data_IF_668223588519
#
_entry.id   IF_668223588519
#
_cell.length_a   1.000
_cell.length_b   1.000
_cell.length_c   1.000
_cell.angle_alpha   90.00
_cell.angle_beta   90.00
_cell.angle_gamma   90.00
#
_symmetry.space_group_name_H-M   'P 1'
#
loop_
_entity.id
_entity.type
_entity.pdbx_description
1 polymer ?
#
# COMPACT_ATOMS: atom_id res chain seq x y z
N UNK A 1 45.86 64.48 70.16
CA UNK A 1 45.30 63.46 69.63
C UNK A 1 45.92 62.84 68.10
N UNK A 2 46.94 62.22 68.06
CA UNK A 2 47.07 61.28 66.68
C UNK A 2 46.25 60.58 66.21
N UNK A 3 45.19 60.74 65.07
CA UNK A 3 44.22 59.78 65.26
C UNK A 3 44.76 58.45 64.01
N UNK A 4 45.19 57.45 65.05
CA UNK A 4 45.58 56.01 64.32
C UNK A 4 44.48 56.07 63.00
N UNK A 5 44.88 56.14 61.80
CA UNK A 5 43.96 55.43 60.81
C UNK A 5 44.53 54.41 60.98
N UNK A 6 43.29 53.42 61.24
CA UNK A 6 42.93 51.87 61.29
C UNK A 6 42.74 51.45 59.71
N UNK A 7 43.78 51.71 58.91
CA UNK A 7 43.82 51.10 57.71
C UNK A 7 42.91 49.63 57.36
N UNK A 8 42.75 48.64 58.24
CA UNK A 8 42.07 47.08 58.04
C UNK A 8 40.44 47.79 58.45
N UNK A 9 40.40 48.63 59.21
CA UNK A 9 38.59 49.00 59.32
C UNK A 9 38.19 49.69 58.55
N UNK A 10 39.20 50.04 57.44
CA UNK A 10 38.71 51.20 56.39
C UNK A 10 38.52 50.59 55.24
N UNK A 11 39.55 49.61 54.97
CA UNK A 11 39.74 48.39 54.31
C UNK A 11 38.56 47.42 53.90
N UNK A 12 38.13 47.11 54.79
CA UNK A 12 36.86 46.18 55.29
C UNK A 12 35.57 46.06 54.86
N UNK A 13 35.43 47.86 55.46
CA UNK A 13 33.99 48.53 55.11
C UNK A 13 34.33 49.18 53.74
N UNK A 14 35.36 49.61 53.00
CA UNK A 14 35.02 49.83 51.93
C UNK A 14 35.44 49.44 50.69
N UNK A 15 36.18 47.90 50.92
CA UNK A 15 36.23 47.11 49.80
C UNK A 15 35.42 46.30 49.26
N UNK A 16 34.29 45.70 49.99
CA UNK A 16 33.34 45.36 49.45
C UNK A 16 32.15 45.93 48.69
N UNK A 17 31.96 47.41 49.39
CA UNK A 17 31.46 48.82 49.00
C UNK A 17 31.60 49.58 47.41
N UNK A 18 32.91 49.37 46.97
CA UNK A 18 33.55 49.94 46.19
C UNK A 18 33.82 48.41 45.39
N UNK A 19 33.58 47.55 45.44
CA UNK A 19 34.01 46.31 44.90
C UNK A 19 33.92 46.13 43.34
N UNK A 20 32.72 46.93 42.74
CA UNK A 20 32.35 46.67 41.58
C UNK A 20 33.17 47.87 40.76
N UNK A 21 33.84 49.00 41.42
CA UNK A 21 34.41 50.16 40.69
C UNK A 21 35.92 49.80 40.13
N UNK A 22 36.32 47.97 40.83
CA UNK A 22 37.26 48.06 41.12
C UNK A 22 37.56 47.50 39.50
N UNK A 23 38.90 47.92 39.28
CA UNK A 23 39.17 47.60 37.26
C UNK A 23 39.16 46.40 36.69
N UNK A 24 39.48 45.31 38.33
CA UNK A 24 40.03 43.92 37.83
C UNK A 24 38.40 43.34 37.71
N UNK A 25 37.37 44.31 38.33
CA UNK A 25 35.65 43.65 38.37
C UNK A 25 35.28 43.57 37.42
N UNK A 26 35.41 45.04 36.73
CA UNK A 26 35.35 44.82 35.29
C UNK A 26 35.30 44.67 34.11
N UNK A 27 37.11 44.23 34.37
CA UNK A 27 37.06 43.07 33.52
C UNK A 27 36.65 41.58 33.52
N UNK A 28 36.70 41.38 35.06
CA UNK A 28 35.90 40.28 34.84
C UNK A 28 34.42 40.03 34.39
N UNK A 29 33.25 40.86 34.92
CA UNK A 29 31.91 41.47 33.65
C UNK A 29 31.93 41.19 32.47
N UNK A 30 33.14 41.95 31.72
CA UNK A 30 33.23 41.85 30.44
C UNK A 30 33.65 40.70 30.01
N UNK A 31 34.24 39.92 30.35
CA UNK A 31 35.06 38.40 30.11
C UNK A 31 33.41 37.23 30.06
N UNK A 32 33.09 37.69 31.34
CA UNK A 32 31.58 36.96 31.19
C UNK A 32 30.31 37.07 30.32
N UNK A 33 30.12 38.61 30.18
CA UNK A 33 29.38 38.79 29.22
C UNK A 33 29.66 37.86 27.92
N UNK A 34 31.29 38.40 27.35
CA UNK A 34 31.75 38.28 26.03
C UNK A 34 31.38 36.32 26.27
N UNK A 35 31.73 35.80 27.05
CA UNK A 35 31.69 34.15 27.04
C UNK A 35 30.15 33.91 26.98
N UNK A 36 29.29 34.12 27.55
CA UNK A 36 28.31 34.30 27.65
C UNK A 36 26.87 34.61 26.39
N UNK A 37 27.35 35.56 26.11
CA UNK A 37 27.36 35.46 24.13
C UNK A 37 27.69 34.33 23.61
N UNK A 38 29.09 34.55 23.27
CA UNK A 38 29.67 33.99 22.64
C UNK A 38 28.55 31.77 23.00
N UNK A 39 28.41 31.75 23.85
CA UNK A 39 27.73 30.42 24.03
C UNK A 39 26.91 30.59 23.78
N UNK A 40 25.81 31.88 23.95
CA UNK A 40 24.19 31.77 22.94
C UNK A 40 24.55 31.67 21.84
N UNK A 41 25.52 32.63 20.88
CA UNK A 41 25.55 32.15 19.74
C UNK A 41 25.84 30.50 19.08
N UNK A 42 26.60 30.26 19.99
CA UNK A 42 27.47 28.70 19.32
C UNK A 42 25.85 27.74 19.50
N UNK A 43 25.05 27.73 20.80
CA UNK A 43 24.07 26.84 20.72
C UNK A 43 22.77 27.47 19.25
N UNK A 44 22.81 28.69 19.26
CA UNK A 44 21.64 29.08 18.06
C UNK A 44 22.58 28.36 16.98
N UNK A 45 23.50 28.55 16.18
CA UNK A 45 24.32 28.07 14.84
C UNK A 45 24.08 26.35 15.23
N UNK A 46 24.35 26.09 16.24
CA UNK A 46 23.94 24.61 16.58
C UNK A 46 22.81 24.29 16.26
N UNK A 47 21.38 25.09 16.84
CA UNK A 47 20.26 24.32 16.67
C UNK A 47 19.63 24.97 15.33
N UNK A 48 20.63 25.34 14.34
CA UNK A 48 19.98 25.74 12.70
C UNK A 48 20.73 25.16 12.25
N UNK A 49 21.81 24.26 12.72
CA UNK A 49 22.76 23.20 11.47
C UNK A 49 21.54 22.04 11.78
N UNK A 50 21.57 21.40 12.72
CA UNK A 50 20.66 20.27 13.10
C UNK A 50 19.23 20.41 12.68
N UNK A 51 18.41 21.74 12.51
CA UNK A 51 17.39 21.89 11.54
C UNK A 51 17.70 21.76 10.06
N UNK A 52 18.74 21.99 9.88
CA UNK A 52 18.88 21.87 7.95
C UNK A 52 19.33 20.07 7.41
N UNK A 53 19.68 19.91 8.52
CA UNK A 53 20.08 18.86 8.59
C UNK A 53 19.30 17.42 8.60
N UNK A 54 18.21 18.17 9.63
CA UNK A 54 16.67 17.14 9.25
C UNK A 54 15.69 17.26 8.38
N UNK A 55 15.77 18.83 7.93
CA UNK A 55 15.27 19.00 6.85
C UNK A 55 15.74 18.30 5.45
N UNK A 56 16.79 18.07 5.64
CA UNK A 56 17.42 17.32 4.19
C UNK A 56 16.76 15.61 4.43
N UNK A 57 17.23 15.28 5.42
CA UNK A 57 17.18 13.93 5.87
C UNK A 57 14.81 13.26 5.61
N UNK A 58 14.32 14.33 6.17
CA UNK A 58 13.26 14.64 5.88
C UNK A 58 12.55 14.53 4.25
N UNK A 59 13.49 15.34 3.61
CA UNK A 59 12.75 15.52 1.94
C UNK A 59 13.32 14.24 1.38
N UNK A 60 14.97 13.77 1.69
CA UNK A 60 15.32 12.32 1.34
C UNK A 60 14.11 11.74 1.57
N UNK A 61 13.75 11.23 2.57
CA UNK A 61 13.04 9.74 2.96
C UNK A 61 11.37 10.63 2.13
N UNK A 62 10.93 11.79 2.16
CA UNK A 62 9.58 11.70 1.26
C UNK A 62 9.63 11.48 -0.10
N UNK A 63 10.85 11.70 -0.97
CA UNK A 63 11.05 11.38 -1.98
C UNK A 63 11.20 10.11 -2.42
N UNK A 64 11.68 9.03 -1.32
CA UNK A 64 12.08 7.69 -1.31
C UNK A 64 10.53 7.20 -1.31
N UNK A 65 9.59 7.76 -0.44
CA UNK A 65 8.38 7.06 0.13
C UNK A 65 7.49 7.52 -0.71
N UNK A 66 7.68 8.75 -1.61
CA UNK A 66 6.65 8.91 -2.99
C UNK A 66 7.06 8.48 -4.38
N UNK A 67 8.04 7.81 -4.85
CA UNK A 67 8.98 7.39 -5.63
C UNK A 67 8.07 5.47 -5.29
N UNK A 68 8.84 4.97 -4.16
CA UNK A 68 7.91 3.61 -3.89
C UNK A 68 6.36 3.33 -4.05
N UNK A 69 5.41 4.36 -3.53
CA UNK A 69 4.42 4.49 -3.75
C UNK A 69 3.76 4.52 -4.72
N UNK A 70 4.28 4.85 -5.98
CA UNK A 70 4.19 5.43 -7.03
C UNK A 70 4.76 3.86 -8.00
N UNK A 71 5.41 3.13 -7.95
CA UNK A 71 6.37 2.06 -8.36
C UNK A 71 5.22 0.73 -7.92
N UNK A 72 4.41 0.78 -6.30
CA UNK A 72 3.87 0.04 -5.96
C UNK A 72 2.52 0.01 -6.69
N UNK A 73 1.40 1.16 -7.29
CA UNK A 73 0.72 1.33 -7.81
C UNK A 73 0.97 0.97 -9.56
N UNK A 74 2.14 1.16 -9.93
CA UNK A 74 2.24 0.92 -11.32
C UNK A 74 2.40 -0.73 -10.87
N UNK A 75 2.78 -1.85 -10.05
CA UNK A 75 3.18 -2.47 -10.14
C UNK A 75 1.40 -3.62 -10.01
N UNK A 76 1.00 -3.04 -9.45
CA UNK A 76 -0.79 -3.05 -9.14
C UNK A 76 -1.73 -3.53 -10.47
N UNK A 77 -1.33 -2.41 -11.12
CA UNK A 77 -2.48 -2.02 -12.75
C UNK A 77 -1.51 -3.19 -13.31
N UNK A 78 -0.44 -3.65 -13.65
CA UNK A 78 0.54 -4.68 -14.47
C UNK A 78 0.15 -5.69 -13.63
N UNK A 79 -0.10 -6.09 -13.03
CA UNK A 79 -0.98 -7.32 -12.09
C UNK A 79 -2.32 -7.81 -12.60
N UNK A 80 -3.20 -6.49 -12.56
CA UNK A 80 -4.41 -6.30 -12.96
C UNK A 80 -4.33 -6.52 -14.44
N UNK A 81 -3.41 -5.96 -15.69
CA UNK A 81 -3.55 -6.26 -16.98
C UNK A 81 -3.30 -7.41 -16.84
N UNK A 82 -2.65 -8.12 -15.77
CA UNK A 82 -1.95 -9.66 -16.23
C UNK A 82 -3.02 -11.19 -16.35
N UNK A 83 -4.36 -10.11 -15.70
CA UNK A 83 -5.56 -10.90 -14.90
C UNK A 83 -6.50 -10.85 -16.04
N UNK A 84 -6.36 -9.91 -16.74
CA UNK A 84 -7.58 -9.62 -17.98
C UNK A 84 -7.56 -10.78 -18.78
N UNK A 85 -6.64 -10.81 -19.76
CA UNK A 85 -6.32 -12.59 -20.28
C UNK A 85 -7.19 -13.59 -19.74
N UNK A 86 -7.23 -13.90 -18.63
CA UNK A 86 -7.40 -15.32 -17.45
C UNK A 86 -9.02 -14.88 -17.30
N UNK A 87 -9.46 -13.90 -16.59
CA UNK A 87 -10.37 -13.51 -16.36
C UNK A 87 -11.53 -13.66 -17.31
N UNK A 88 -11.43 -13.32 -18.57
CA UNK A 88 -11.72 -12.93 -19.91
C UNK A 88 -12.16 -14.49 -20.56
N UNK A 89 -10.99 -15.31 -20.40
CA UNK A 89 -11.06 -16.83 -20.70
C UNK A 89 -12.12 -17.61 -20.08
N UNK A 90 -12.14 -17.22 -18.50
CA UNK A 90 -12.96 -17.62 -17.58
C UNK A 90 -15.30 -17.69 -17.70
N UNK A 91 -14.77 -16.32 -18.06
CA UNK A 91 -16.04 -15.54 -18.53
C UNK A 91 -16.41 -16.26 -19.73
N UNK A 92 -15.74 -16.36 -20.87
CA UNK A 92 -16.09 -17.04 -22.16
C UNK A 92 -16.17 -18.63 -21.69
N UNK A 93 -15.70 -19.50 -20.82
CA UNK A 93 -16.05 -20.81 -21.06
C UNK A 93 -17.11 -21.21 -20.15
N UNK A 94 -17.56 -19.78 -18.73
CA UNK A 94 -18.90 -20.00 -18.36
C UNK A 94 -20.14 -19.34 -19.16
N UNK A 95 -19.90 -18.73 -19.92
CA UNK A 95 -20.98 -18.70 -21.15
C UNK A 95 -21.16 -19.74 -22.08
N UNK A 96 -20.00 -20.47 -22.41
CA UNK A 96 -20.25 -21.87 -23.18
C UNK A 96 -20.92 -22.99 -22.37
N UNK A 97 -20.52 -23.01 -21.16
CA UNK A 97 -21.07 -23.81 -20.94
C UNK A 97 -22.25 -23.95 -20.31
N UNK A 98 -23.22 -22.33 -19.74
CA UNK A 98 -24.35 -22.00 -19.47
C UNK A 98 -25.14 -22.18 -20.89
N UNK A 99 -24.38 -21.93 -21.91
CA UNK A 99 -25.29 -22.23 -23.15
C UNK A 99 -25.52 -23.16 -23.89
N UNK A 100 -23.90 -24.03 -23.82
CA UNK A 100 -23.88 -26.00 -23.79
C UNK A 100 -25.21 -26.28 -23.07
N UNK A 101 -25.26 -26.12 -21.83
CA UNK A 101 -26.18 -26.34 -21.16
C UNK A 101 -27.88 -26.73 -21.26
N UNK A 102 -27.91 -24.87 -21.71
CA UNK A 102 -29.78 -24.99 -22.00
C UNK A 102 -29.65 -25.28 -23.22
N UNK A 103 -29.13 -25.19 -24.55
CA UNK A 103 -29.09 -25.81 -25.64
C UNK A 103 -29.34 -27.32 -25.84
N UNK A 104 -28.51 -28.05 -25.11
CA UNK A 104 -28.81 -29.52 -24.71
C UNK A 104 -30.01 -30.40 -24.11
N UNK A 105 -30.80 -29.19 -23.00
CA UNK A 105 -31.82 -29.17 -22.52
C UNK A 105 -32.88 -29.33 -23.42
N UNK A 106 -33.32 -27.87 -24.27
CA UNK A 106 -34.15 -28.12 -25.43
C UNK A 106 -34.01 -29.06 -26.72
N UNK A 107 -32.30 -29.75 -27.00
CA UNK A 107 -32.20 -30.81 -27.42
C UNK A 107 -32.64 -32.08 -27.30
N UNK A 108 -32.83 -32.49 -26.12
CA UNK A 108 -33.29 -33.24 -25.17
C UNK A 108 -34.76 -33.35 -25.26
N UNK A 109 -35.21 -31.85 -25.17
CA UNK A 109 -36.85 -31.73 -25.01
C UNK A 109 -37.56 -32.25 -26.20
N UNK A 110 -36.52 -31.90 -27.54
CA UNK A 110 -37.35 -32.11 -29.11
C UNK A 110 -37.17 -33.80 -29.08
N UNK A 111 -36.45 -34.90 -28.42
CA UNK A 111 -36.41 -35.74 -28.56
C UNK A 111 -37.38 -36.77 -27.46
N UNK A 112 -38.91 -37.21 -28.39
CA UNK A 112 -40.28 -37.29 -27.47
C UNK A 112 -40.24 -38.96 -27.39
N UNK A 113 -40.53 -39.71 -26.48
CA UNK A 113 -40.63 -40.97 -26.08
C UNK A 113 -41.67 -41.44 -26.89
N UNK A 114 -42.35 -40.50 -27.71
CA UNK A 114 -43.76 -41.32 -28.87
C UNK A 114 -42.90 -41.64 -29.88
N UNK A 115 -43.87 -42.81 -30.11
CA UNK A 115 -42.86 -43.22 -31.21
C UNK A 115 -43.29 -42.95 -32.57
N UNK A 116 -44.72 -42.22 -32.92
CA UNK A 116 -45.28 -41.93 -33.99
C UNK A 116 -44.68 -40.59 -34.26
N UNK A 117 -43.92 -40.03 -33.51
CA UNK A 117 -43.43 -38.42 -33.98
C UNK A 117 -41.24 -38.57 -33.64
N UNK A 118 -41.05 -39.35 -33.52
CA UNK A 118 -39.40 -40.50 -34.03
C UNK A 118 -39.31 -39.66 -35.24
N UNK A 119 -39.40 -38.44 -35.76
CA UNK A 119 -38.76 -38.79 -36.93
C UNK A 119 -37.24 -38.16 -36.98
N UNK A 120 -36.47 -38.84 -35.84
CA UNK A 120 -35.06 -38.50 -35.57
C UNK A 120 -34.00 -39.29 -35.60
N UNK A 121 -32.84 -39.25 -35.53
CA UNK A 121 -31.90 -40.21 -36.07
C UNK A 121 -31.37 -41.36 -34.83
N UNK A 122 -31.71 -40.88 -33.79
CA UNK A 122 -31.81 -41.84 -32.96
C UNK A 122 -33.36 -42.36 -32.21
N UNK A 123 -33.54 -43.99 -32.61
CA UNK A 123 -34.92 -44.65 -32.27
C UNK A 123 -34.92 -44.91 -31.07
N UNK A 124 -35.96 -45.22 -30.55
CA UNK A 124 -36.30 -45.18 -28.94
C UNK A 124 -35.73 -46.84 -28.83
N UNK A 125 -35.57 -47.44 -27.47
CA UNK A 125 -35.11 -48.70 -27.65
C UNK A 125 -36.44 -50.13 -28.03
N UNK A 126 -36.14 -50.71 -28.32
CA UNK A 126 -36.92 -52.13 -28.68
C UNK A 126 -37.53 -52.45 -27.56
N UNK A 127 -39.00 -52.56 -27.51
CA UNK A 127 -40.27 -53.37 -26.04
C UNK A 127 -41.21 -52.04 -25.91
N UNK A 128 -40.96 -51.20 -26.31
CA UNK A 128 -41.63 -49.91 -25.26
C UNK A 128 -42.79 -49.61 -26.70
N UNK A 129 -43.38 -50.65 -26.37
CA UNK A 129 -45.12 -50.24 -26.51
C UNK A 129 -46.01 -49.38 -25.91
N UNK A 130 -47.42 -49.27 -26.69
CA UNK A 130 -48.16 -47.97 -26.33
C UNK A 130 -48.40 -47.83 -24.87
N UNK A 131 -49.16 -49.32 -24.15
CA UNK A 131 -48.97 -49.24 -22.81
C UNK A 131 -48.19 -48.84 -21.50
N UNK A 132 -46.60 -48.64 -22.09
CA UNK A 132 -45.69 -48.17 -21.08
C UNK A 132 -45.50 -47.00 -21.62
N UNK A 133 -45.64 -46.58 -22.83
CA UNK A 133 -45.43 -45.04 -23.05
C UNK A 133 -46.61 -44.26 -22.56
N UNK A 134 -47.71 -44.60 -22.36
CA UNK A 134 -48.92 -44.14 -21.57
C UNK A 134 -48.99 -43.87 -20.14
N UNK A 135 -48.03 -45.26 -19.64
CA UNK A 135 -47.87 -45.05 -17.99
C UNK A 135 -46.42 -43.90 -17.86
N UNK A 136 -45.75 -43.50 -18.63
CA UNK A 136 -44.69 -42.58 -18.63
C UNK A 136 -44.79 -41.38 -19.12
N UNK A 137 -46.05 -41.56 -19.64
CA UNK A 137 -46.22 -39.98 -19.52
C UNK A 137 -47.58 -39.19 -18.74
N UNK A 138 -48.44 -40.53 -17.76
CA UNK A 138 -49.00 -40.28 -17.09
C UNK A 138 -48.14 -39.65 -15.96
N UNK A 139 -46.93 -39.55 -15.78
CA UNK A 139 -45.86 -39.75 -14.25
C UNK A 139 -44.79 -38.20 -15.24
N UNK A 140 -45.12 -38.13 -16.05
CA UNK A 140 -44.67 -36.50 -16.97
C UNK A 140 -43.49 -36.83 -17.52
N UNK A 141 -43.31 -38.20 -18.10
CA UNK A 141 -42.04 -38.42 -18.68
C UNK A 141 -42.71 -38.48 -20.03
N UNK A 142 -41.88 -37.53 -20.70
CA UNK A 142 -42.52 -37.84 -22.31
C UNK A 142 -41.78 -37.24 -23.24
N UNK A 143 -40.07 -37.09 -22.44
CA UNK A 143 -38.91 -36.38 -23.66
C UNK A 143 -37.73 -36.59 -22.90
N UNK A 144 -36.60 -36.91 -23.58
CA UNK A 144 -35.04 -37.31 -23.23
C UNK A 144 -34.91 -36.57 -22.15
N UNK A 145 -35.29 -35.09 -22.25
CA UNK A 145 -34.90 -34.21 -20.94
C UNK A 145 -35.88 -34.63 -19.47
N UNK A 146 -36.65 -35.32 -19.35
CA UNK A 146 -37.52 -36.07 -18.55
C UNK A 146 -36.63 -37.38 -17.64
N UNK A 147 -36.27 -37.87 -18.50
CA UNK A 147 -34.78 -38.73 -17.88
C UNK A 147 -34.29 -38.46 -16.52
N UNK A 148 -34.11 -37.90 -16.25
CA UNK A 148 -33.31 -37.00 -14.70
C UNK A 148 -33.59 -37.96 -13.35
N UNK A 149 -32.41 -38.42 -12.76
CA UNK A 149 -32.51 -38.93 -10.95
C UNK A 149 -33.83 -38.01 -10.43
N UNK A 150 -34.40 -36.70 -11.12
CA UNK A 150 -35.53 -36.69 -9.91
C UNK A 150 -36.71 -37.21 -10.65
N UNK A 151 -36.47 -37.73 -11.35
CA UNK A 151 -37.75 -38.43 -12.10
C UNK A 151 -38.29 -40.05 -12.27
N UNK A 152 -36.79 -40.42 -11.80
CA UNK A 152 -36.78 -41.66 -11.75
C UNK A 152 -37.74 -42.56 -11.07
N UNK A 153 -38.13 -42.16 -9.81
CA UNK A 153 -38.72 -42.68 -9.06
C UNK A 153 -40.43 -43.12 -9.58
N UNK A 154 -40.81 -41.57 -9.88
CA UNK A 154 -42.23 -41.76 -10.74
C UNK A 154 -42.41 -42.47 -11.75
N UNK A 155 -41.16 -42.41 -12.61
CA UNK A 155 -40.92 -43.21 -13.59
C UNK A 155 -41.56 -45.02 -13.68
N UNK A 156 -40.51 -45.57 -11.92
CA UNK A 156 -40.50 -46.97 -12.17
C UNK A 156 -41.41 -47.61 -11.19
N UNK A 157 -42.40 -46.28 -10.55
CA UNK A 157 -43.71 -46.59 -10.00
C UNK A 157 -44.87 -46.48 -11.05
N UNK A 158 -44.85 -45.49 -12.12
CA UNK A 158 -45.73 -45.67 -13.49
C UNK A 158 -45.59 -47.32 -14.09
N UNK A 159 -44.12 -47.58 -14.08
CA UNK A 159 -44.18 -49.37 -14.95
C UNK A 159 -44.74 -50.76 -14.34
N UNK A 160 -44.51 -50.22 -12.97
CA UNK A 160 -44.66 -51.48 -12.56
C UNK A 160 -46.13 -52.14 -12.58
N UNK A 161 -47.32 -51.26 -13.12
CA UNK A 161 -48.43 -51.49 -13.27
C UNK A 161 -48.41 -52.14 -14.55
N UNK A 162 -47.45 -51.84 -15.46
CA UNK A 162 -47.55 -52.33 -16.70
C UNK A 162 -47.27 -53.54 -16.81
N UNK A 163 -48.13 -54.73 -17.50
CA UNK A 163 -48.02 -56.09 -17.64
C UNK A 163 -46.88 -56.52 -18.73
N UNK A 164 -45.92 -57.34 -18.13
CA UNK A 164 -44.42 -57.59 -18.40
C UNK A 164 -43.49 -56.72 -18.48
N UNK A 165 -43.51 -55.99 -17.91
CA UNK A 165 -42.76 -54.41 -17.92
C UNK A 165 -41.70 -54.49 -16.73
N UNK A 166 -40.38 -54.47 -16.85
CA UNK A 166 -39.49 -54.61 -15.85
C UNK A 166 -39.18 -53.44 -15.89
N UNK A 167 -39.45 -52.71 -14.91
CA UNK A 167 -39.15 -51.27 -14.39
C UNK A 167 -37.76 -50.47 -14.37
N UNK A 168 -36.88 -51.30 -13.87
CA UNK A 168 -35.69 -50.96 -13.64
C UNK A 168 -34.78 -51.17 -14.98
N UNK A 169 -35.31 -52.16 -15.70
CA UNK A 169 -34.22 -52.84 -16.97
C UNK A 169 -34.56 -51.78 -17.93
N UNK A 170 -36.16 -51.12 -18.06
CA UNK A 170 -36.70 -50.03 -19.00
C UNK A 170 -35.85 -48.80 -19.06
N UNK A 171 -36.09 -48.43 -17.31
CA UNK A 171 -35.90 -47.34 -16.72
C UNK A 171 -34.13 -47.28 -17.46
N UNK A 172 -33.59 -47.99 -17.12
CA UNK A 172 -31.78 -48.20 -17.87
C UNK A 172 -31.82 -48.30 -19.14
N UNK A 173 -32.75 -48.65 -20.00
CA UNK A 173 -32.40 -48.39 -21.62
C UNK A 173 -33.25 -47.05 -22.04
N UNK A 174 -33.82 -46.53 -20.86
CA UNK A 174 -33.86 -45.29 -21.12
C UNK A 174 -33.32 -44.03 -21.13
N UNK A 175 -32.25 -44.45 -19.94
CA UNK A 175 -30.96 -43.54 -19.85
C UNK A 175 -30.13 -44.35 -21.25
N UNK A 176 -29.62 -44.67 -21.52
CA UNK A 176 -28.75 -45.07 -22.45
C UNK A 176 -29.64 -45.10 -23.55
N UNK A 177 -30.76 -44.29 -23.93
CA UNK A 177 -30.95 -43.89 -25.00
C UNK A 177 -30.64 -42.17 -24.93
N UNK A 178 -31.22 -41.61 -23.71
CA UNK A 178 -30.86 -40.08 -23.18
C UNK A 178 -29.60 -39.96 -23.91
N UNK A 179 -28.20 -40.98 -23.18
CA UNK A 179 -26.78 -40.87 -23.41
C UNK A 179 -26.38 -41.34 -24.88
N UNK A 180 -27.14 -41.96 -25.69
CA UNK A 180 -27.00 -41.64 -27.40
C UNK A 180 -27.21 -40.36 -27.91
N UNK A 181 -28.55 -39.70 -27.27
CA UNK A 181 -29.10 -38.73 -27.83
C UNK A 181 -28.41 -37.39 -27.62
N UNK A 182 -27.60 -37.16 -26.14
CA UNK A 182 -26.33 -36.56 -25.61
C UNK A 182 -25.12 -36.46 -26.45
N UNK A 183 -24.95 -37.85 -26.92
CA UNK A 183 -23.22 -37.50 -27.78
C UNK A 183 -23.78 -37.38 -29.47
N UNK A 184 -24.68 -37.36 -29.56
CA UNK A 184 -25.44 -36.30 -30.61
C UNK A 184 -26.01 -35.08 -30.74
N UNK A 185 -25.55 -34.95 -29.49
CA UNK A 185 -25.38 -33.11 -29.26
C UNK A 185 -24.01 -32.66 -29.56
N UNK A 186 -23.72 -31.58 -30.38
CA UNK A 186 -22.51 -31.45 -30.79
C UNK A 186 -23.36 -29.45 -30.73
N UNK A 187 -21.81 -28.85 -29.89
CA UNK A 187 -22.81 -27.29 -29.72
C UNK A 187 -20.95 -26.84 -29.55
N UNK A 188 -20.49 -25.89 -30.27
CA UNK A 188 -19.93 -25.12 -30.51
C UNK A 188 -20.44 -23.53 -30.39
N UNK A 189 -19.85 -22.88 -29.67
CA UNK A 189 -19.93 -21.46 -29.42
C UNK A 189 -19.24 -20.73 -30.36
N UNK A 190 -19.73 -20.07 -31.51
CA UNK A 190 -18.70 -19.62 -32.52
C UNK A 190 -18.07 -18.10 -31.76
N UNK A 191 -17.25 -17.98 -32.38
CA UNK A 191 -15.86 -16.59 -31.23
C UNK A 191 -17.13 -15.05 -31.69
N UNK A 192 -17.58 -15.29 -32.72
CA UNK A 192 -18.48 -14.13 -33.13
C UNK A 192 -20.04 -14.03 -32.95
N UNK A 193 -19.90 -14.65 -31.70
CA UNK A 193 -21.28 -14.85 -30.59
C UNK A 193 -21.52 -13.35 -30.44
N UNK A 194 -22.96 -12.47 -30.05
CA UNK A 194 -22.50 -11.35 -29.55
C UNK A 194 -22.37 -11.66 -27.99
N UNK A 195 -22.85 -12.62 -27.76
CA UNK A 195 -22.60 -12.29 -26.04
C UNK A 195 -21.22 -12.63 -26.16
N UNK A 196 -20.45 -13.58 -26.63
CA UNK A 196 -18.70 -13.37 -26.44
C UNK A 196 -18.28 -12.12 -26.90
N UNK A 197 -18.20 -11.49 -28.40
CA UNK A 197 -18.01 -10.15 -28.75
C UNK A 197 -18.66 -9.03 -27.66
N UNK A 198 -19.51 -9.31 -26.71
CA UNK A 198 -19.84 -8.68 -25.51
C UNK A 198 -19.23 -8.25 -24.01
N UNK A 199 -18.81 -9.76 -24.35
CA UNK A 199 -17.56 -9.87 -23.30
C UNK A 199 -16.16 -9.33 -23.71
N UNK A 200 -15.58 -9.77 -24.66
CA UNK A 200 -14.11 -8.70 -25.28
C UNK A 200 -14.49 -7.49 -25.59
N UNK A 201 -15.72 -6.70 -25.34
CA UNK A 201 -15.51 -5.17 -25.98
C UNK A 201 -15.53 -5.06 -24.61
N UNK A 202 -16.23 -5.38 -23.34
CA UNK A 202 -15.88 -4.85 -21.97
C UNK A 202 -14.67 -5.09 -21.16
N UNK A 203 -14.11 -6.35 -21.01
CA UNK A 203 -12.90 -6.46 -21.55
C UNK A 203 -12.00 -5.49 -21.39
N UNK A 204 -11.93 -5.08 -23.31
CA UNK A 204 -10.67 -4.34 -23.63
C UNK A 204 -11.28 -3.02 -23.20
N UNK A 205 -12.62 -2.69 -22.62
CA UNK A 205 -12.66 -1.05 -22.05
C UNK A 205 -12.01 -1.08 -21.36
N UNK A 206 -12.12 -2.16 -20.38
CA UNK A 206 -10.79 -2.57 -18.68
C UNK A 206 -9.72 -2.55 -19.28
N UNK A 207 -8.90 -2.72 -19.97
CA UNK A 207 -7.79 -2.88 -20.21
C UNK A 207 -7.20 -1.39 -21.05
N UNK A 208 -8.29 -1.18 -21.87
CA UNK A 208 -8.01 0.56 -21.84
C UNK A 208 -7.69 1.29 -20.93
N UNK A 209 -8.50 1.09 -19.63
CA UNK A 209 -8.89 2.16 -18.77
C UNK A 209 -7.58 2.00 -17.76
N UNK A 210 -6.69 0.83 -18.10
CA UNK A 210 -6.19 0.74 -16.72
C UNK A 210 -4.67 0.54 -17.70
N UNK A 211 -4.08 0.47 -18.64
CA UNK A 211 -3.18 1.23 -19.57
C UNK A 211 -3.32 2.48 -19.76
N UNK A 212 -4.08 3.29 -19.47
CA UNK A 212 -4.12 5.09 -19.77
C UNK A 212 -3.76 5.22 -18.09
N UNK A 213 -4.56 4.47 -17.23
CA UNK A 213 -4.04 4.39 -15.82
C UNK A 213 -2.43 4.46 -15.27
N UNK A 214 -1.84 3.31 -15.95
CA UNK A 214 -0.46 2.84 -16.05
C UNK A 214 0.59 4.16 -16.44
N UNK A 215 -0.29 4.47 -17.59
CA UNK A 215 0.61 5.34 -18.95
C UNK A 215 0.63 6.92 -17.68
N UNK A 216 -0.25 7.38 -16.76
CA UNK A 216 -0.78 8.22 -16.03
C UNK A 216 0.40 8.16 -14.95
N UNK A 217 0.57 6.85 -14.26
CA UNK A 217 1.17 6.84 -12.78
C UNK A 217 2.76 6.62 -13.48
N UNK A 218 3.35 6.31 -14.45
CA UNK A 218 4.54 6.73 -15.03
C UNK A 218 4.92 7.74 -15.53
N UNK A 219 3.59 8.83 -16.27
CA UNK A 219 4.28 9.90 -15.80
C UNK A 219 4.55 11.16 -14.65
N UNK A 220 3.63 10.73 -13.64
CA UNK A 220 3.89 10.82 -12.45
C UNK A 220 5.00 9.97 -11.66
N UNK A 221 5.12 8.96 -11.92
CA UNK A 221 6.60 8.61 -11.59
C UNK A 221 7.82 9.52 -12.34
N UNK A 222 8.03 9.78 -13.64
CA UNK A 222 9.21 10.16 -13.96
C UNK A 222 9.10 11.82 -13.67
N UNK A 223 7.94 12.54 -13.47
CA UNK A 223 8.04 13.83 -13.00
C UNK A 223 8.48 13.65 -11.52
N UNK A 224 8.43 13.07 -10.45
CA UNK A 224 8.57 12.70 -9.37
C UNK A 224 10.43 12.57 -9.48
N UNK A 225 10.88 11.90 -10.21
CA UNK A 225 11.96 11.50 -10.15
C UNK A 225 12.93 12.91 -10.84
N UNK A 226 12.45 14.01 -11.78
CA UNK A 226 12.91 14.77 -12.43
C UNK A 226 12.85 15.77 -11.24
N UNK A 227 12.09 15.88 -10.32
CA UNK A 227 12.07 16.62 -9.05
C UNK A 227 12.95 16.23 -8.30
N UNK A 228 12.90 14.86 -7.92
CA UNK A 228 14.47 14.55 -6.70
C UNK A 228 15.15 14.95 -7.63
N UNK A 229 16.04 14.71 -9.07
CA UNK A 229 16.94 14.89 -9.70
C UNK A 229 17.22 16.59 -9.54
N UNK A 230 15.98 17.82 -9.77
CA UNK A 230 16.71 19.02 -9.07
C UNK A 230 16.71 19.52 -8.20
N UNK A 231 15.85 18.80 -7.38
CA UNK A 231 16.19 19.26 -6.09
C UNK A 231 17.73 18.71 -5.34
N UNK A 232 18.58 17.78 -5.63
CA UNK A 232 19.54 17.43 -5.69
C UNK A 232 20.60 18.03 -5.90
N UNK A 233 20.31 18.39 -7.47
CA UNK A 233 21.54 19.64 -8.09
C UNK A 233 21.38 20.68 -8.03
N UNK A 234 20.84 21.17 -7.35
CA UNK A 234 20.33 22.68 -6.91
C UNK A 234 20.17 22.73 -4.83
N UNK A 235 19.27 22.70 -4.91
CA UNK A 235 18.69 22.72 -3.70
C UNK A 235 19.37 21.91 -1.89
N UNK A 236 19.80 20.64 -2.95
CA UNK A 236 20.34 19.90 -1.26
C UNK A 236 22.02 20.32 -1.07
N UNK A 237 22.51 20.56 -2.21
CA UNK A 237 23.51 21.66 -2.71
C UNK A 237 23.87 22.34 -1.71
N UNK A 238 23.09 23.54 -1.96
CA UNK A 238 22.64 25.10 -1.21
C UNK A 238 22.91 24.38 0.08
N UNK A 239 21.94 23.43 0.76
CA UNK A 239 21.72 23.14 1.88
C UNK A 239 22.52 22.91 2.38
N UNK A 240 23.50 21.84 2.00
CA UNK A 240 24.80 21.20 2.31
C UNK A 240 25.72 22.30 2.29
N UNK A 241 26.27 23.44 1.73
CA UNK A 241 27.23 24.01 1.33
C UNK A 241 26.65 24.85 2.85
N UNK A 242 25.56 25.41 3.17
CA UNK A 242 25.20 25.85 4.18
C UNK A 242 25.34 25.41 5.47
N UNK A 243 25.30 23.76 5.49
CA UNK A 243 25.65 23.29 6.87
C UNK A 243 26.64 23.15 7.12
N UNK A 244 27.52 23.18 5.48
CA UNK A 244 29.54 23.29 6.00
C UNK A 244 29.50 24.19 6.28
N UNK A 245 29.53 25.08 6.44
CA UNK A 245 29.44 27.10 7.13
C UNK A 245 29.08 26.92 8.48
N UNK A 246 27.63 26.61 8.65
CA UNK A 246 27.56 26.71 9.75
C UNK A 246 28.24 26.10 10.82
N UNK A 247 28.91 24.30 10.20
CA UNK A 247 29.52 23.53 11.22
C UNK A 247 31.09 24.13 11.51
N UNK A 248 31.59 25.09 10.70
CA UNK A 248 32.52 25.90 10.73
C UNK A 248 32.34 26.88 11.95
N UNK A 249 31.39 27.67 11.35
CA UNK A 249 31.56 28.46 12.48
C UNK A 249 30.98 28.15 14.03
N UNK A 250 30.72 27.10 14.13
CA UNK A 250 30.27 25.86 15.28
C UNK A 250 31.77 26.06 15.89
N UNK A 251 32.39 25.12 15.46
CA UNK A 251 33.66 24.53 15.85
C UNK A 251 34.43 26.26 16.00
N UNK A 252 34.61 27.50 15.24
CA UNK A 252 34.86 28.49 15.29
C UNK A 252 34.32 28.99 16.88
N UNK A 253 33.30 29.12 17.16
CA UNK A 253 32.74 29.91 18.43
C UNK A 253 32.97 28.58 19.33
N UNK A 254 32.89 27.35 19.47
CA UNK A 254 33.48 26.40 20.57
C UNK A 254 35.45 26.79 20.94
N UNK A 255 36.00 27.07 19.69
CA UNK A 255 37.49 27.58 20.01
C UNK A 255 37.53 28.50 20.63
N UNK A 256 36.84 29.45 20.43
CA UNK A 256 36.35 31.01 20.74
C UNK A 256 35.77 31.24 22.46
N UNK A 257 34.77 30.12 22.75
CA UNK A 257 34.05 29.71 23.91
C UNK A 257 35.08 29.40 25.12
N UNK A 258 35.82 28.26 24.47
CA UNK A 258 36.56 27.60 25.69
C UNK A 258 37.95 28.48 25.67
N UNK A 259 38.54 29.41 24.90
CA UNK A 259 39.21 30.40 25.17
C UNK A 259 38.61 31.04 25.81
N UNK A 260 37.50 31.66 25.78
CA UNK A 260 36.94 32.88 27.03
C UNK A 260 36.76 32.23 28.35
N UNK A 261 36.77 31.01 28.12
CA UNK A 261 36.09 29.70 29.58
C UNK A 261 37.27 30.04 30.29
N UNK A 262 38.56 29.42 29.64
CA UNK A 262 40.06 29.72 30.36
C UNK A 262 40.61 31.20 30.72
N UNK A 263 40.04 31.77 29.96
CA UNK A 263 40.21 33.30 30.17
C UNK A 263 39.38 33.87 31.67
N UNK A 264 38.09 33.44 31.73
CA UNK A 264 37.40 33.64 32.92
C UNK A 264 37.82 32.72 33.83
N UNK A 265 38.38 31.38 34.33
CA UNK A 265 39.27 31.06 35.10
C UNK A 265 40.51 31.86 35.61
N UNK A 266 41.15 32.37 35.13
CA UNK A 266 41.76 33.40 35.92
C UNK A 266 41.06 34.76 36.48
N UNK A 267 39.68 34.81 36.65
CA UNK A 267 39.03 35.49 37.27
C UNK A 267 38.24 34.83 38.37
N UNK A 268 38.59 33.82 38.75
CA UNK A 268 37.89 33.04 39.20
C UNK A 268 37.90 33.13 41.14
N UNK A 269 38.83 33.45 41.33
CA UNK A 269 39.37 34.16 42.61
C UNK A 269 38.89 35.77 42.62
N UNK A 270 38.54 36.22 42.20
CA UNK A 270 38.39 37.59 42.11
C UNK A 270 37.12 37.62 43.23
N UNK A 271 37.65 37.69 44.49
CA UNK A 271 36.18 37.89 45.38
C UNK A 271 36.80 39.12 46.19
N UNK A 272 35.55 40.22 47.07
CA UNK A 272 36.12 40.78 48.16
C UNK A 272 36.86 40.55 48.90
N UNK A 273 36.64 39.42 49.45
CA UNK A 273 37.45 38.12 50.55
C UNK A 273 38.97 38.30 50.00
N UNK A 274 38.75 37.49 48.65
CA UNK A 274 39.67 37.34 48.01
C UNK A 274 40.78 38.82 47.79
N UNK A 275 40.47 39.96 47.81
CA UNK A 275 41.23 41.44 47.02
C UNK A 275 41.52 41.90 48.80
N UNK A 276 40.79 41.72 49.63
CA UNK A 276 41.24 42.04 51.09
C UNK A 276 42.53 41.02 51.80
N UNK A 277 42.31 39.84 51.62
CA UNK A 277 43.51 38.69 51.68
C UNK A 277 44.93 39.39 51.02
N UNK A 278 44.48 39.57 49.91
CA UNK A 278 45.79 40.20 48.99
C UNK A 278 46.53 41.40 49.80
N UNK A 279 45.64 41.98 49.49
CA UNK A 279 45.97 43.68 50.39
C UNK A 279 46.54 43.34 52.00
N UNK A 280 46.37 42.02 52.40
CA UNK A 280 46.55 41.71 54.20
C UNK A 280 48.37 41.42 53.78
N UNK A 281 48.02 40.70 52.61
CA UNK A 281 49.73 40.49 52.80
C UNK A 281 50.54 40.68 52.15
N UNK A 282 50.53 42.21 51.30
CA UNK A 282 51.50 43.50 51.50
C UNK A 282 51.49 44.34 51.96
N UNK A 283 50.60 44.63 52.94
CA UNK A 283 50.27 45.42 54.27
C UNK A 283 50.92 45.31 55.62
N UNK A 284 51.20 43.60 55.83
CA UNK A 284 51.60 43.39 57.12
C UNK A 284 53.08 42.71 56.31
#
# INVERSE_FOLDING_TARGET
>A
ARHLFHFWNYARRVVPVQFERYAVVSAKRVAERNYHELERHRQQVGREAAQIEASIDQRQAEFTQRLQELQTQIDAVDQDLQQIPINKQADIRDLEARNRDQRLQAFLKQHTIDKSKTGKKVALPSGFGKSRLEALHGAGIGTAADLNGVNERAALEALQDVRGADPEGEWAKLLTWREAIEDEFDYQILPNDPAVVTIENGFKEIEDALKQQRATLEAKLEAAQQDRIFYNNQRLREEKDRLGKLQADLDDLTRQADSARQALERYRDITPEALLNLMRSRFD
#
